data_IF_700091482922
#
_entry.id   IF_700091482922
#
_cell.length_a   1.000
_cell.length_b   1.000
_cell.length_c   1.000
_cell.angle_alpha   90.00
_cell.angle_beta   90.00
_cell.angle_gamma   90.00
#
_symmetry.space_group_name_H-M   'P 1'
#
loop_
_entity.id
_entity.type
_entity.pdbx_description
1 polymer ?
#
# COMPACT_ATOMS: atom_id res chain seq x y z
N UNK A 1 -24.61 -9.62 -7.95
CA UNK A 1 -26.40 -10.27 -7.58
C UNK A 1 -26.15 -11.05 -5.88
N UNK A 2 -26.74 -10.70 -5.30
CA UNK A 2 -26.79 -11.42 -3.70
C UNK A 2 -27.91 -12.76 -3.95
N UNK A 3 -27.22 -13.64 -3.80
CA UNK A 3 -28.12 -14.80 -3.96
C UNK A 3 -28.42 -15.37 -2.96
N UNK A 4 -29.48 -16.22 -3.16
CA UNK A 4 -30.48 -16.99 -1.88
C UNK A 4 -29.60 -17.35 -0.68
N UNK A 5 -29.84 -17.41 0.26
CA UNK A 5 -29.29 -17.62 1.75
C UNK A 5 -28.36 -16.41 2.31
N UNK A 6 -27.76 -16.13 1.32
CA UNK A 6 -26.97 -14.44 1.57
C UNK A 6 -27.09 -13.76 2.40
N UNK A 7 -26.47 -12.72 2.92
CA UNK A 7 -26.99 -11.78 4.09
C UNK A 7 -26.16 -10.40 3.38
N UNK A 8 -26.31 -9.80 3.29
CA UNK A 8 -26.01 -8.40 3.61
C UNK A 8 -25.45 -7.49 4.92
N UNK A 9 -24.30 -7.29 4.75
CA UNK A 9 -23.96 -6.46 6.25
C UNK A 9 -23.37 -5.17 5.81
N UNK A 10 -23.74 -4.39 6.53
CA UNK A 10 -23.13 -2.88 6.58
C UNK A 10 -22.50 -2.81 7.64
N UNK A 11 -21.15 -2.20 7.77
CA UNK A 11 -20.34 -2.16 9.21
C UNK A 11 -19.87 -0.34 9.14
N UNK A 12 -20.03 0.33 9.68
CA UNK A 12 -20.08 1.62 10.06
C UNK A 12 -19.00 2.11 11.10
N UNK A 13 -17.56 2.25 10.74
CA UNK A 13 -16.37 2.97 11.70
C UNK A 13 -16.20 4.35 11.49
N UNK A 14 -15.22 4.59 12.52
CA UNK A 14 -14.86 6.15 12.67
C UNK A 14 -13.37 6.19 12.16
N UNK A 15 -12.83 4.68 11.57
CA UNK A 15 -11.53 4.70 11.38
C UNK A 15 -11.36 3.49 10.60
N UNK A 16 -10.08 3.72 9.80
CA UNK A 16 -10.20 2.08 9.45
C UNK A 16 -8.76 1.89 8.69
N UNK A 17 -8.15 1.93 9.96
CA UNK A 17 -6.61 1.65 10.37
C UNK A 17 -5.84 0.74 8.94
N UNK A 18 -4.46 0.54 8.47
CA UNK A 18 -4.18 1.92 8.08
C UNK A 18 -4.47 2.58 7.34
N UNK A 19 -5.81 2.69 6.31
CA UNK A 19 -5.97 2.99 5.46
C UNK A 19 -6.80 4.49 5.37
N UNK A 20 -7.45 4.67 6.59
CA UNK A 20 -8.22 5.65 7.37
C UNK A 20 -7.87 5.74 8.49
N UNK A 21 -7.16 6.96 8.70
CA UNK A 21 -6.37 7.28 10.13
C UNK A 21 -7.96 7.81 11.39
N UNK A 22 -7.51 7.31 12.50
CA UNK A 22 -8.49 7.85 13.39
C UNK A 22 -8.96 9.41 14.12
N UNK A 23 -9.75 9.57 14.29
CA UNK A 23 -9.38 11.22 14.66
C UNK A 23 -8.76 11.34 16.04
N UNK A 24 -8.62 12.09 16.16
CA UNK A 24 -7.80 12.87 17.39
C UNK A 24 -8.20 12.20 18.75
N UNK A 25 -9.67 12.08 19.15
CA UNK A 25 -9.98 11.66 19.77
C UNK A 25 -10.85 10.89 19.95
N UNK A 26 -11.38 9.80 20.87
CA UNK A 26 -12.36 8.70 20.56
C UNK A 26 -13.58 9.17 20.16
N UNK A 27 -14.18 9.19 19.55
CA UNK A 27 -15.78 9.77 19.27
C UNK A 27 -16.37 8.49 18.97
N UNK A 28 -17.25 7.60 19.85
CA UNK A 28 -18.23 6.56 19.68
C UNK A 28 -19.12 7.33 19.04
N UNK A 29 -19.55 6.65 17.70
CA UNK A 29 -20.82 6.80 16.79
C UNK A 29 -22.00 5.92 17.31
N UNK A 30 -23.02 6.81 17.16
CA UNK A 30 -24.47 5.77 17.97
C UNK A 30 -25.45 6.13 16.75
N UNK A 31 -25.64 4.69 15.84
CA UNK A 31 -26.20 4.80 15.43
C UNK A 31 -28.01 5.13 15.67
N UNK A 32 -28.79 5.97 15.43
CA UNK A 32 -29.93 6.19 16.46
C UNK A 32 -31.03 5.47 15.49
N UNK A 33 -31.01 5.93 14.15
CA UNK A 33 -31.99 5.55 13.27
C UNK A 33 -31.11 5.36 11.73
N UNK A 34 -32.06 4.79 10.43
CA UNK A 34 -31.12 4.68 9.42
C UNK A 34 -31.89 4.15 8.21
N UNK A 35 -32.29 4.18 7.33
CA UNK A 35 -32.60 3.90 6.28
C UNK A 35 -31.51 3.42 5.40
N UNK A 36 -31.68 1.92 4.92
CA UNK A 36 -30.64 1.36 3.55
C UNK A 36 -31.10 1.59 1.99
N UNK A 37 -31.07 2.14 1.70
CA UNK A 37 -31.53 1.91 -0.07
C UNK A 37 -31.32 1.29 -0.88
N UNK A 38 -31.30 0.57 -1.38
CA UNK A 38 -30.51 -0.51 -2.45
C UNK A 38 -31.07 -0.49 -3.91
N UNK A 39 -30.09 -0.34 -5.12
CA UNK A 39 -30.84 -0.39 -6.77
C UNK A 39 -31.30 -1.98 -6.50
N UNK A 40 -32.16 -1.80 -6.89
CA UNK A 40 -32.92 -3.42 -8.06
C UNK A 40 -32.90 -3.26 -9.04
N UNK A 41 -31.99 -4.27 -9.38
CA UNK A 41 -32.03 -4.33 -11.06
C UNK A 41 -33.61 -4.90 -11.31
N UNK A 42 -34.32 -4.24 -12.56
CA UNK A 42 -35.83 -5.10 -12.76
C UNK A 42 -35.38 -6.21 -14.16
N UNK A 43 -35.41 -7.51 -13.67
CA UNK A 43 -35.54 -8.74 -13.69
C UNK A 43 -36.78 -8.56 -15.78
N UNK A 44 -35.86 -8.33 -17.03
CA UNK A 44 -36.51 -8.22 -18.13
C UNK A 44 -35.67 -9.00 -18.74
N UNK A 45 -36.56 -9.44 -19.85
CA UNK A 45 -36.29 -10.31 -20.61
C UNK A 45 -34.99 -10.59 -21.71
N UNK A 46 -34.53 -9.10 -21.28
CA UNK A 46 -32.96 -8.73 -22.07
C UNK A 46 -31.80 -8.49 -20.89
N UNK A 47 -32.31 -8.38 -20.13
CA UNK A 47 -31.48 -8.51 -18.37
C UNK A 47 -30.17 -9.49 -18.61
N UNK A 48 -30.72 -10.52 -19.07
CA UNK A 48 -30.05 -11.96 -18.75
C UNK A 48 -29.15 -11.98 -20.23
N UNK A 49 -29.36 -11.58 -21.33
CA UNK A 49 -28.70 -11.54 -22.90
C UNK A 49 -27.81 -10.80 -22.82
N UNK A 50 -27.03 -9.80 -22.13
CA UNK A 50 -25.95 -9.55 -22.44
C UNK A 50 -24.99 -9.96 -22.42
N UNK A 51 -24.50 -10.31 -23.77
CA UNK A 51 -22.99 -10.64 -24.24
C UNK A 51 -21.72 -9.87 -23.86
N UNK A 52 -20.71 -9.78 -23.18
CA UNK A 52 -20.10 -9.17 -23.52
C UNK A 52 -18.69 -9.68 -24.20
N UNK A 53 -17.87 -8.90 -25.08
CA UNK A 53 -17.09 -9.20 -25.98
C UNK A 53 -15.61 -9.96 -25.28
N UNK A 54 -15.11 -10.99 -26.19
CA UNK A 54 -14.52 -11.59 -25.25
C UNK A 54 -13.14 -10.56 -24.86
N UNK A 55 -12.55 -11.09 -23.35
CA UNK A 55 -11.59 -9.99 -22.81
C UNK A 55 -10.00 -10.25 -24.06
N UNK A 56 -9.49 -8.78 -24.24
CA UNK A 56 -8.48 -8.58 -25.16
C UNK A 56 -7.40 -8.60 -24.81
N UNK A 57 -6.34 -9.69 -25.49
CA UNK A 57 -5.25 -9.81 -24.35
C UNK A 57 -3.71 -9.95 -25.45
N UNK A 58 -3.02 -9.34 -24.73
CA UNK A 58 -1.75 -9.29 -25.77
C UNK A 58 -0.96 -10.13 -25.26
N UNK A 59 0.21 -10.76 -26.07
CA UNK A 59 1.25 -11.80 -25.68
C UNK A 59 1.64 -11.19 -24.21
N UNK A 60 1.93 -12.32 -23.55
CA UNK A 60 2.73 -11.87 -22.18
C UNK A 60 4.05 -11.21 -21.96
N UNK A 61 4.40 -10.54 -21.87
CA UNK A 61 5.76 -9.87 -21.58
C UNK A 61 6.81 -11.74 -21.21
N UNK A 62 7.43 -11.95 -22.01
CA UNK A 62 8.94 -12.67 -21.72
C UNK A 62 9.66 -12.55 -20.84
N UNK A 63 9.95 -13.10 -19.79
CA UNK A 63 10.40 -12.54 -18.39
C UNK A 63 11.14 -13.87 -18.07
N UNK A 64 12.27 -13.95 -17.41
CA UNK A 64 13.06 -14.96 -16.51
C UNK A 64 13.04 -14.79 -15.44
N UNK A 65 12.50 -15.52 -14.40
CA UNK A 65 12.18 -15.12 -12.99
C UNK A 65 13.83 -15.38 -12.06
N UNK A 66 14.12 -14.40 -11.56
CA UNK A 66 16.01 -14.90 -11.18
C UNK A 66 15.74 -15.35 -9.54
N UNK A 67 14.81 -14.59 -9.02
CA UNK A 67 14.31 -14.65 -7.47
C UNK A 67 12.77 -14.42 -7.86
N UNK A 68 12.04 -15.30 -6.91
CA UNK A 68 10.78 -15.51 -6.77
C UNK A 68 10.41 -14.33 -6.25
N UNK A 69 9.33 -13.84 -5.48
CA UNK A 69 8.28 -12.97 -4.78
C UNK A 69 8.20 -13.71 -3.80
N UNK A 70 8.34 -13.15 -2.39
CA UNK A 70 8.08 -13.39 -1.16
C UNK A 70 7.31 -12.15 -0.20
N UNK A 71 6.20 -12.73 0.21
CA UNK A 71 5.53 -12.04 0.99
C UNK A 71 5.30 -12.60 2.42
N UNK A 72 5.01 -10.96 3.34
CA UNK A 72 4.78 -11.53 4.76
C UNK A 72 3.92 -10.43 5.14
N UNK A 73 2.98 -10.67 5.97
CA UNK A 73 1.96 -9.53 6.42
C UNK A 73 1.56 -10.57 8.21
N UNK A 74 1.67 -9.59 8.87
CA UNK A 74 1.77 -9.49 9.94
C UNK A 74 1.14 -9.00 11.25
N UNK A 75 0.70 -8.87 12.33
CA UNK A 75 0.10 -7.83 13.33
C UNK A 75 1.28 -8.44 14.69
N UNK A 76 2.29 -7.87 15.24
CA UNK A 76 2.58 -7.79 16.20
C UNK A 76 2.28 -7.11 17.45
N UNK A 77 2.02 -7.26 18.74
CA UNK A 77 1.43 -6.55 20.27
C UNK A 77 2.91 -6.91 20.87
N UNK A 78 3.17 -5.21 21.31
CA UNK A 78 4.22 -5.32 22.89
C UNK A 78 3.24 -5.74 23.68
N UNK A 79 3.37 -6.68 24.31
CA UNK A 79 2.67 -7.10 25.73
C UNK A 79 3.15 -6.42 26.91
N UNK A 80 3.66 -5.45 26.53
CA UNK A 80 4.04 -4.06 27.70
C UNK A 80 3.19 -2.96 27.75
N UNK A 81 3.18 -2.40 26.58
CA UNK A 81 3.07 -1.12 26.32
C UNK A 81 1.65 -1.42 25.64
N UNK A 82 1.10 -2.42 25.15
CA UNK A 82 -0.13 -2.44 24.43
C UNK A 82 -0.21 -2.12 22.63
N UNK A 83 1.42 -1.88 22.75
CA UNK A 83 1.51 -1.54 21.04
C UNK A 83 1.14 -2.33 20.08
N UNK A 84 0.13 -2.02 19.22
CA UNK A 84 -0.09 -2.79 17.58
C UNK A 84 0.63 -2.51 16.35
N UNK A 85 1.02 -3.40 16.13
CA UNK A 85 2.37 -3.22 14.98
C UNK A 85 1.43 -3.76 13.63
N UNK A 86 1.28 -3.00 12.49
CA UNK A 86 0.92 -4.22 11.65
C UNK A 86 2.44 -3.94 10.30
N UNK A 87 3.35 -5.16 10.05
CA UNK A 87 3.81 -5.43 9.70
C UNK A 87 3.86 -5.83 8.28
N UNK A 88 4.40 -4.98 7.02
CA UNK A 88 4.16 -5.97 5.72
C UNK A 88 5.56 -5.64 4.87
N UNK A 89 5.90 -7.25 4.49
CA UNK A 89 7.58 -6.97 3.93
C UNK A 89 7.04 -7.72 2.83
N UNK A 90 7.09 -7.26 1.48
CA UNK A 90 7.28 -7.33 0.05
C UNK A 90 8.46 -7.77 -0.65
N UNK A 91 8.86 -8.77 -1.31
CA UNK A 91 9.55 -8.80 -2.19
C UNK A 91 9.43 -9.16 -3.57
N UNK A 92 9.09 -8.32 -4.46
CA UNK A 92 8.52 -8.54 -5.73
C UNK A 92 9.03 -9.46 -6.15
N UNK A 93 10.16 -10.24 -6.00
CA UNK A 93 11.10 -11.00 -6.40
C UNK A 93 11.85 -9.79 -7.78
N UNK A 94 12.78 -10.71 -8.82
CA UNK A 94 13.93 -10.66 -9.56
C UNK A 94 13.37 -11.00 -11.05
N UNK A 95 13.26 -10.52 -12.14
CA UNK A 95 12.97 -10.65 -13.11
C UNK A 95 14.24 -10.14 -14.34
N UNK A 96 14.48 -10.94 -15.14
CA UNK A 96 15.12 -10.75 -16.84
C UNK A 96 13.98 -10.54 -17.77
N UNK A 97 14.14 -9.32 -18.25
CA UNK A 97 13.02 -9.16 -19.48
C UNK A 97 13.92 -9.37 -20.77
N UNK A 98 12.98 -11.01 -21.39
CA UNK A 98 14.22 -11.39 -22.27
C UNK A 98 14.27 -10.54 -23.21
N UNK A 99 13.32 -9.76 -24.14
CA UNK A 99 13.23 -8.96 -25.24
C UNK A 99 14.15 -8.20 -25.18
N UNK A 100 14.83 -7.65 -23.93
CA UNK A 100 15.45 -6.28 -24.06
C UNK A 100 16.77 -6.24 -22.71
N UNK A 101 16.77 -7.45 -22.12
CA UNK A 101 18.54 -7.60 -20.77
C UNK A 101 17.78 -6.66 -19.63
N UNK A 102 16.58 -6.22 -19.43
CA UNK A 102 16.69 -5.79 -18.02
C UNK A 102 16.21 -6.63 -16.98
N UNK A 103 17.23 -6.22 -15.82
CA UNK A 103 16.60 -7.49 -15.11
C UNK A 103 16.37 -6.62 -14.07
N UNK A 104 14.75 -6.47 -13.17
CA UNK A 104 13.89 -5.59 -12.72
C UNK A 104 13.97 -6.25 -11.28
N UNK A 105 13.79 -5.47 -9.90
CA UNK A 105 13.21 -6.20 -8.64
C UNK A 105 13.23 -5.15 -8.14
N UNK A 106 11.93 -5.06 -7.03
CA UNK A 106 11.82 -4.45 -6.09
C UNK A 106 11.42 -5.07 -4.32
N UNK A 107 11.45 -4.05 -3.79
CA UNK A 107 11.24 -4.38 -2.25
C UNK A 107 10.05 -3.29 -1.65
N UNK A 108 9.55 -4.03 -0.60
CA UNK A 108 8.62 -2.53 0.41
C UNK A 108 8.85 -3.29 1.43
N UNK A 109 8.56 -2.71 2.93
CA UNK A 109 9.05 -2.47 3.96
C UNK A 109 7.53 -1.56 4.49
N UNK A 110 6.67 -2.14 5.26
CA UNK A 110 5.91 -1.18 5.63
C UNK A 110 5.54 -1.50 7.21
N UNK A 111 5.48 0.09 8.08
CA UNK A 111 5.20 -0.55 9.76
C UNK A 111 4.49 0.50 10.37
N UNK A 112 3.48 0.00 10.53
CA UNK A 112 1.99 0.80 10.81
C UNK A 112 1.79 0.44 12.60
N UNK A 113 2.16 1.38 13.31
CA UNK A 113 1.96 1.12 14.80
C UNK A 113 0.85 2.37 15.01
N UNK A 114 -0.38 1.69 16.06
CA UNK A 114 -1.06 2.10 16.78
C UNK A 114 -1.13 1.58 18.30
N UNK A 115 -1.63 2.37 19.55
CA UNK A 115 -2.22 1.83 20.36
C UNK A 115 -3.43 2.03 20.51
N UNK A 116 -3.99 1.07 20.79
CA UNK A 116 -5.57 0.81 20.81
C UNK A 116 -6.40 2.28 21.27
N UNK A 117 -6.14 2.48 22.68
CA UNK A 117 -6.77 2.79 23.43
C UNK A 117 -6.56 4.67 23.46
N UNK A 118 -5.13 5.17 22.43
CA UNK A 118 -4.61 6.35 22.07
C UNK A 118 -4.73 6.58 20.09
N UNK A 119 -5.66 7.54 20.02
CA UNK A 119 -5.56 7.53 18.46
C UNK A 119 -4.63 8.17 18.14
N UNK A 120 -3.96 9.09 18.61
CA UNK A 120 -2.84 9.87 18.58
C UNK A 120 -1.28 9.12 18.40
N UNK A 121 -1.36 7.72 18.77
CA UNK A 121 -0.12 7.50 18.87
C UNK A 121 0.06 6.50 17.25
N UNK A 122 -1.05 6.79 16.27
CA UNK A 122 -1.40 5.90 15.30
C UNK A 122 0.17 6.92 14.67
N UNK A 123 0.92 5.92 13.79
CA UNK A 123 2.14 6.58 12.91
C UNK A 123 2.72 5.14 12.28
N UNK A 124 3.00 5.37 10.90
CA UNK A 124 3.77 4.90 9.47
C UNK A 124 4.47 5.13 9.05
N UNK A 125 5.56 4.18 8.53
CA UNK A 125 6.67 4.19 7.89
C UNK A 125 6.74 3.88 6.68
N UNK A 126 7.34 3.90 5.47
CA UNK A 126 7.82 2.83 4.62
C UNK A 126 8.73 3.28 3.84
N UNK A 127 9.04 1.94 3.58
CA UNK A 127 10.61 1.81 2.94
C UNK A 127 10.65 1.20 1.42
N UNK A 128 10.61 1.66 0.31
CA UNK A 128 10.72 1.22 -0.85
C UNK A 128 11.97 1.06 -1.58
N UNK A 129 12.19 -0.09 -2.74
CA UNK A 129 13.87 -0.01 -2.99
C UNK A 129 13.26 -0.77 -4.54
N UNK A 130 13.78 0.10 -5.17
CA UNK A 130 13.74 -0.52 -6.70
C UNK A 130 15.31 -0.41 -7.55
N UNK A 131 15.40 -1.75 -8.15
CA UNK A 131 16.73 -2.02 -8.65
C UNK A 131 16.55 -2.53 -9.93
N UNK A 132 17.09 -2.08 -11.11
CA UNK A 132 17.31 -2.09 -12.62
C UNK A 132 18.76 -2.11 -12.58
N UNK A 133 19.21 -3.11 -13.87
CA UNK A 133 20.40 -3.48 -14.27
C UNK A 133 20.22 -4.08 -15.75
N UNK A 134 21.25 -3.92 -16.13
CA UNK A 134 21.71 -4.31 -17.43
C UNK A 134 22.76 -5.45 -17.04
N UNK A 135 22.89 -6.73 -18.41
CA UNK A 135 24.34 -7.40 -18.43
C UNK A 135 25.39 -6.83 -18.68
N UNK A 136 25.55 -5.26 -19.56
CA UNK A 136 26.34 -4.64 -19.83
C UNK A 136 27.33 -4.02 -18.88
N UNK A 137 26.74 -4.26 -17.11
CA UNK A 137 27.10 -4.05 -15.99
C UNK A 137 26.39 -2.65 -15.45
N UNK A 138 25.26 -2.19 -16.08
CA UNK A 138 24.98 -0.52 -15.76
C UNK A 138 23.89 -1.28 -14.88
N UNK A 139 24.00 -0.50 -13.62
CA UNK A 139 22.85 -0.61 -12.24
C UNK A 139 22.51 0.08 -12.08
N UNK A 140 21.19 0.73 -11.89
CA UNK A 140 20.71 1.71 -10.89
C UNK A 140 19.88 1.08 -9.81
N UNK A 141 19.46 1.41 -8.79
CA UNK A 141 19.20 1.55 -7.24
C UNK A 141 18.26 2.87 -6.47
N UNK A 142 16.85 2.91 -7.11
CA UNK A 142 16.24 3.85 -5.75
C UNK A 142 16.14 3.28 -4.49
N UNK A 143 15.93 4.45 -3.71
CA UNK A 143 15.22 3.89 -2.27
C UNK A 143 14.04 5.13 -2.06
N UNK A 144 13.09 4.63 -1.99
CA UNK A 144 12.33 5.79 -1.11
C UNK A 144 11.45 5.57 0.36
N UNK A 145 12.25 6.29 0.93
CA UNK A 145 11.76 6.48 2.50
C UNK A 145 10.60 7.58 2.92
N UNK A 146 9.54 6.94 4.07
CA UNK A 146 8.58 7.92 3.80
C UNK A 146 7.79 7.78 5.17
N UNK A 147 7.28 9.03 6.11
CA UNK A 147 6.90 8.25 7.24
C UNK A 147 5.35 9.77 7.52
N UNK A 148 4.60 8.72 8.25
CA UNK A 148 3.55 10.22 8.70
C UNK A 148 3.21 9.51 10.54
N UNK A 149 3.07 10.43 11.13
CA UNK A 149 2.23 10.72 12.68
C UNK A 149 1.56 11.88 12.87
N UNK A 150 0.57 11.99 13.79
CA UNK A 150 -0.49 13.09 13.99
C UNK A 150 -0.26 13.48 15.43
N UNK A 151 -0.45 14.84 15.67
CA UNK A 151 -1.31 15.27 16.78
C UNK A 151 -2.43 14.98 16.75
N UNK A 152 -3.04 16.48 17.61
CA UNK A 152 -4.42 16.90 17.74
C UNK A 152 -4.89 17.43 16.36
N UNK A 153 -3.72 18.19 16.16
CA UNK A 153 -4.10 19.80 15.27
C UNK A 153 -3.67 19.41 13.55
N UNK A 154 -3.03 18.45 13.07
CA UNK A 154 -1.94 18.08 12.19
C UNK A 154 -1.70 16.56 11.91
N UNK A 155 -1.36 16.21 10.54
CA UNK A 155 -0.52 15.74 9.96
C UNK A 155 0.89 15.68 9.78
N UNK A 156 2.07 15.05 10.34
CA UNK A 156 3.08 15.42 9.79
C UNK A 156 3.77 14.48 9.05
N UNK A 157 4.02 14.88 8.04
CA UNK A 157 4.61 14.19 7.18
C UNK A 157 6.23 13.99 6.52
N UNK A 158 7.04 13.18 6.36
CA UNK A 158 8.39 13.28 5.52
C UNK A 158 8.59 12.30 4.59
N UNK A 159 9.20 12.47 3.85
CA UNK A 159 9.60 11.93 2.71
C UNK A 159 11.27 11.82 2.13
N UNK A 160 12.03 11.25 2.33
CA UNK A 160 13.14 11.08 1.28
C UNK A 160 13.87 10.06 0.23
N UNK A 161 14.27 10.47 -0.94
CA UNK A 161 13.90 9.98 -1.98
C UNK A 161 15.69 9.89 -2.23
N UNK A 162 16.30 8.65 -2.64
CA UNK A 162 17.95 8.44 -2.82
C UNK A 162 18.07 7.53 -4.30
N UNK A 163 18.83 7.80 -5.31
CA UNK A 163 18.95 7.04 -6.46
C UNK A 163 20.51 7.03 -6.22
N UNK A 164 21.02 5.69 -6.92
CA UNK A 164 22.24 5.46 -7.12
C UNK A 164 22.94 4.64 -8.17
N UNK A 165 23.75 4.87 -8.44
CA UNK A 165 23.98 4.38 -10.58
C UNK A 165 25.51 3.24 -9.94
N UNK A 166 25.56 2.44 -10.62
CA UNK A 166 26.37 1.54 -10.48
C UNK A 166 27.47 1.48 -11.85
N UNK A 167 28.72 2.09 -11.76
CA UNK A 167 29.40 2.47 -12.65
C UNK A 167 29.62 1.19 -13.54
N UNK A 168 30.68 0.94 -14.80
CA UNK A 168 31.48 -0.24 -15.31
C UNK A 168 32.32 -0.69 -14.40
N UNK A 169 32.99 0.14 -13.34
CA UNK A 169 33.83 -0.45 -12.02
C UNK A 169 33.44 -1.21 -11.10
N UNK A 170 31.86 -1.51 -11.05
CA UNK A 170 31.23 -1.79 -10.16
C UNK A 170 31.01 -1.22 -8.47
N UNK A 171 31.64 0.37 -8.85
CA UNK A 171 31.59 1.36 -8.30
C UNK A 171 30.35 1.57 -7.48
N UNK A 172 29.03 2.00 -6.82
CA UNK A 172 28.43 2.25 -6.33
C UNK A 172 27.98 4.24 -6.08
N UNK A 173 27.82 4.89 -6.73
CA UNK A 173 27.50 6.65 -6.42
C UNK A 173 26.32 7.00 -6.12
N UNK A 174 25.49 7.69 -5.44
CA UNK A 174 24.78 8.21 -4.67
C UNK A 174 24.22 9.39 -5.90
N UNK A 175 23.50 9.42 -6.64
CA UNK A 175 23.57 10.83 -7.95
C UNK A 175 22.04 11.09 -7.98
N UNK A 176 21.13 11.37 -6.82
CA UNK A 176 20.24 12.04 -6.09
C UNK A 176 19.96 11.65 -4.68
N UNK A 177 19.57 12.72 -4.33
CA UNK A 177 19.27 12.78 -2.75
C UNK A 177 18.04 13.95 -3.29
N UNK A 178 17.04 13.36 -2.11
CA UNK A 178 16.18 14.79 -2.07
C UNK A 178 15.27 14.26 -0.63
N UNK A 179 15.29 15.37 0.55
CA UNK A 179 14.33 14.96 1.67
C UNK A 179 13.41 16.21 2.00
N UNK A 180 12.32 16.21 2.11
CA UNK A 180 10.93 17.49 2.52
C UNK A 180 10.48 16.55 3.84
N UNK A 181 9.59 17.84 4.24
CA UNK A 181 8.89 17.20 5.31
C UNK A 181 7.34 18.47 4.65
N UNK A 182 6.46 17.94 5.52
CA UNK A 182 4.79 18.68 5.52
C UNK A 182 4.28 18.41 6.53
N UNK A 183 3.30 19.58 6.93
CA UNK A 183 2.44 19.66 8.19
C UNK A 183 0.96 19.88 7.96
N UNK A 184 0.13 19.09 7.87
CA UNK A 184 -1.17 18.92 7.08
C UNK A 184 -2.32 19.38 8.13
N UNK A 185 -3.01 20.42 8.37
CA UNK A 185 -4.19 20.51 9.23
C UNK A 185 -4.60 19.67 9.06
N UNK A 186 -5.57 19.22 10.20
CA UNK A 186 -6.48 17.61 10.81
C UNK A 186 -7.88 18.37 10.39
N UNK A 187 -8.28 18.94 9.05
CA UNK A 187 -9.06 19.41 9.15
C UNK A 187 -10.76 18.71 8.69
N UNK A 188 -11.83 18.96 9.51
CA UNK A 188 -12.74 18.08 9.27
C UNK A 188 -12.78 16.69 10.34
N UNK A 189 -11.85 16.65 11.12
CA UNK A 189 -11.11 15.53 11.79
C UNK A 189 -11.60 15.58 13.49
#
# INVERSE_FOLDING_TARGET
RLPKGHRLRVAISTAYWPLLWPTPKAAPVVLTAGTLTLPKRPLTKHSDEWHFEPAETSTPLKATQIKPAHHIRRNEVDQRTGLVSLIIEDDFGTSHIDDHGLISGSTARERWDIHPDNPISAKGHAHWTQTNARDNGWAVRTEALCGMHADEQSFHLWAEMSAFETNPDGKEEQVFHEHQNWSVPRDFM
#
